data_IF_864611469858
#
_entry.id   IF_864611469858
#
_cell.length_a   1.000
_cell.length_b   1.000
_cell.length_c   1.000
_cell.angle_alpha   90.00
_cell.angle_beta   90.00
_cell.angle_gamma   90.00
#
_symmetry.space_group_name_H-M   'P 1'
#
loop_
_entity.id
_entity.type
_entity.pdbx_description
1 polymer ?
#
# COMPACT_ATOMS: atom_id res chain seq x y z
N UNK A 1 14.40 36.31 5.36
CA UNK A 1 14.23 35.30 4.25
C UNK A 1 14.35 34.39 4.58
N UNK A 2 13.83 33.12 5.20
CA UNK A 2 14.41 32.12 5.38
C UNK A 2 14.55 30.90 4.17
N UNK A 3 16.24 30.94 4.24
CA UNK A 3 16.43 29.95 2.97
C UNK A 3 15.73 28.23 4.01
N UNK A 4 15.12 28.24 3.18
CA UNK A 4 14.54 26.27 3.35
C UNK A 4 14.93 25.85 2.74
N UNK A 5 16.14 25.24 2.06
CA UNK A 5 16.21 24.84 0.88
C UNK A 5 15.21 23.47 0.67
N UNK A 6 14.42 23.31 0.13
CA UNK A 6 13.85 22.85 -0.03
C UNK A 6 13.84 21.23 -0.05
N UNK A 7 13.25 19.96 -0.14
CA UNK A 7 13.74 18.81 0.26
C UNK A 7 14.64 18.23 -0.94
N UNK A 8 16.21 18.00 -1.28
CA UNK A 8 16.47 17.14 -1.85
C UNK A 8 16.18 16.35 -2.59
N UNK A 9 16.49 16.89 -4.07
CA UNK A 9 15.48 16.05 -5.34
C UNK A 9 15.80 14.61 -5.05
N UNK A 10 17.07 14.30 -4.62
CA UNK A 10 17.11 12.48 -4.28
C UNK A 10 16.18 12.24 -3.30
N UNK A 11 15.89 13.13 -2.31
CA UNK A 11 15.29 12.57 -1.02
C UNK A 11 13.20 12.09 -1.73
N UNK A 12 13.27 13.24 -2.44
CA UNK A 12 11.65 13.26 -3.16
C UNK A 12 11.87 12.50 -4.05
N UNK A 13 12.85 12.11 -4.73
CA UNK A 13 12.86 10.82 -5.31
C UNK A 13 12.75 9.45 -4.76
N UNK A 14 12.92 9.07 -3.92
CA UNK A 14 13.43 8.18 -3.09
C UNK A 14 11.74 7.69 -2.59
N UNK A 15 11.81 9.15 -1.75
CA UNK A 15 10.18 8.71 -1.30
C UNK A 15 8.42 8.56 -2.15
N UNK A 16 9.11 9.40 -3.46
CA UNK A 16 8.38 8.75 -4.57
C UNK A 16 8.40 7.15 -4.78
N UNK A 17 9.55 7.15 -4.99
CA UNK A 17 9.58 5.53 -5.67
C UNK A 17 9.40 4.69 -4.13
N UNK A 18 9.45 4.75 -2.56
CA UNK A 18 9.25 4.39 -1.59
C UNK A 18 7.54 3.72 -1.56
N UNK A 19 7.03 5.55 -1.83
CA UNK A 19 5.35 5.44 -1.78
C UNK A 19 5.12 4.34 -2.43
N UNK A 20 5.18 4.19 -3.77
CA UNK A 20 4.92 2.77 -4.91
C UNK A 20 4.80 1.82 -4.54
N UNK A 21 6.10 1.25 -3.47
CA UNK A 21 6.23 -0.46 -3.77
C UNK A 21 5.03 -0.69 -3.24
N UNK A 22 4.14 -0.27 -2.06
CA UNK A 22 2.74 -0.78 -2.06
C UNK A 22 1.65 -0.98 -2.87
N UNK A 23 1.80 0.03 -4.26
CA UNK A 23 0.69 0.54 -5.59
C UNK A 23 1.64 -1.22 -6.20
N UNK A 24 2.84 -1.11 -5.91
CA UNK A 24 3.42 -2.54 -7.21
C UNK A 24 2.83 -3.83 -6.72
N UNK A 25 2.84 -4.20 -5.33
CA UNK A 25 2.38 -4.68 -4.14
C UNK A 25 0.64 -5.39 -4.80
N UNK A 26 -0.12 -3.85 -4.34
CA UNK A 26 -1.43 -3.90 -4.83
C UNK A 26 -1.77 -4.81 -6.52
N UNK A 27 -1.08 -3.44 -7.31
CA UNK A 27 -1.13 -4.12 -8.81
C UNK A 27 -1.02 -5.56 -9.00
N UNK A 28 0.40 -6.40 -8.35
CA UNK A 28 0.81 -7.51 -8.61
C UNK A 28 -0.51 -8.04 -8.32
N UNK A 29 -0.97 -8.50 -6.88
CA UNK A 29 -2.36 -9.05 -6.39
C UNK A 29 -3.66 -8.31 -7.40
N UNK A 30 -3.98 -7.77 -7.73
CA UNK A 30 -4.84 -7.45 -8.64
C UNK A 30 -4.73 -8.09 -10.16
N UNK A 31 -3.53 -8.19 -10.30
CA UNK A 31 -3.31 -8.67 -11.97
C UNK A 31 -3.41 -10.33 -11.59
N UNK A 32 -3.23 -10.98 -10.74
CA UNK A 32 -3.10 -12.69 -9.74
C UNK A 32 -5.03 -12.53 -9.97
N UNK A 33 -5.73 -12.01 -8.78
CA UNK A 33 -7.08 -11.64 -8.76
C UNK A 33 -7.98 -11.85 -10.37
N UNK A 34 -7.50 -10.58 -11.14
CA UNK A 34 -8.11 -10.72 -12.38
C UNK A 34 -7.46 -12.04 -13.06
N UNK A 35 -6.24 -12.44 -13.15
CA UNK A 35 -5.63 -13.64 -13.95
C UNK A 35 -6.69 -14.85 -13.61
N UNK A 36 -7.04 -15.43 -12.13
CA UNK A 36 -7.93 -16.42 -11.85
C UNK A 36 -9.43 -15.99 -12.62
N UNK A 37 -9.90 -15.13 -12.43
CA UNK A 37 -11.37 -14.90 -12.58
C UNK A 37 -11.37 -14.88 -14.17
N UNK A 38 -10.72 -14.69 -14.79
CA UNK A 38 -10.67 -14.44 -16.37
C UNK A 38 -10.40 -16.28 -17.01
N UNK A 39 -9.40 -16.48 -16.04
CA UNK A 39 -8.92 -18.20 -16.27
C UNK A 39 -8.01 -17.71 -17.51
N UNK A 40 -7.69 -16.80 -17.67
CA UNK A 40 -6.00 -16.70 -18.34
C UNK A 40 -4.68 -17.14 -17.56
N UNK A 41 -5.29 -16.91 -16.47
CA UNK A 41 -3.67 -17.39 -15.69
C UNK A 41 -4.18 -18.12 -13.98
N UNK A 42 -3.29 -19.17 -14.01
CA UNK A 42 -3.48 -19.88 -12.42
C UNK A 42 -2.28 -18.99 -11.78
N UNK A 43 -2.69 -18.12 -10.92
CA UNK A 43 -1.18 -17.93 -10.08
C UNK A 43 -1.13 -18.33 -8.95
N UNK A 44 0.42 -18.69 -8.92
CA UNK A 44 0.55 -19.09 -7.56
C UNK A 44 1.84 -18.68 -6.86
N UNK A 45 1.92 -18.69 -5.58
CA UNK A 45 2.76 -17.47 -4.66
C UNK A 45 3.80 -18.93 -3.40
N UNK A 46 4.83 -19.13 -4.14
CA UNK A 46 5.11 -20.63 -3.39
C UNK A 46 3.90 -21.61 -3.50
N UNK A 47 3.67 -21.79 -2.36
CA UNK A 47 2.45 -23.15 -2.64
C UNK A 47 1.14 -22.39 -2.29
N UNK A 48 0.97 -20.85 -2.07
CA UNK A 48 -0.25 -20.54 -2.27
C UNK A 48 -1.54 -20.40 -3.73
N UNK A 49 -2.23 -21.02 -3.67
CA UNK A 49 -3.18 -21.01 -5.01
C UNK A 49 -3.90 -19.96 -4.83
N UNK A 50 -3.47 -19.24 -5.89
CA UNK A 50 -4.69 -17.22 -5.51
C UNK A 50 -5.88 -17.74 -5.89
N UNK A 51 -5.97 -18.09 -6.86
CA UNK A 51 -7.70 -18.10 -7.10
C UNK A 51 -8.75 -19.03 -6.01
N UNK A 52 -8.06 -19.89 -5.50
CA UNK A 52 -8.36 -20.87 -4.35
C UNK A 52 -8.63 -20.19 -3.04
N UNK A 53 -7.31 -19.34 -3.04
CA UNK A 53 -7.08 -18.06 -1.97
C UNK A 53 -8.37 -17.24 -1.87
N UNK A 54 -8.54 -16.67 -2.88
CA UNK A 54 -10.01 -15.58 -2.99
C UNK A 54 -11.28 -16.61 -2.94
N UNK A 55 -11.56 -17.60 -3.31
CA UNK A 55 -12.36 -18.28 -2.96
C UNK A 55 -13.06 -18.82 -2.23
N UNK A 56 -11.57 -18.72 -0.86
CA UNK A 56 -12.13 -18.84 0.72
C UNK A 56 -11.62 -18.00 1.71
N UNK A 57 -11.59 -16.71 0.98
CA UNK A 57 -11.07 -15.14 1.57
C UNK A 57 -13.05 -14.69 1.78
N UNK A 58 -12.86 -14.37 2.91
CA UNK A 58 -14.39 -13.68 3.38
C UNK A 58 -14.39 -12.26 2.57
N UNK A 59 -15.73 -12.04 2.36
CA UNK A 59 -16.16 -10.50 1.63
C UNK A 59 -15.53 -9.33 2.09
N UNK A 60 -15.01 -9.60 3.72
CA UNK A 60 -14.69 -8.42 4.50
C UNK A 60 -13.09 -8.31 3.64
N UNK A 61 -11.97 -9.36 3.34
CA UNK A 61 -10.96 -9.49 3.03
C UNK A 61 -10.87 -9.03 2.03
N UNK A 62 -11.76 -9.12 0.69
CA UNK A 62 -11.81 -8.59 -0.80
C UNK A 62 -12.25 -7.20 -0.77
N UNK A 63 -13.28 -6.85 0.02
CA UNK A 63 -13.31 -5.24 0.35
C UNK A 63 -12.65 -4.53 1.02
N UNK A 64 -11.59 -5.01 1.95
CA UNK A 64 -10.49 -4.54 2.38
C UNK A 64 -9.24 -4.31 1.63
N UNK A 65 -9.26 -4.98 0.51
CA UNK A 65 -8.26 -5.10 -0.49
C UNK A 65 -8.50 -4.14 -1.12
N UNK A 66 -9.54 -3.84 -2.06
CA UNK A 66 -10.30 -2.70 -2.78
C UNK A 66 -9.99 -1.66 -2.13
N UNK A 67 -10.43 -1.49 -0.70
CA UNK A 67 -10.35 -0.23 0.14
C UNK A 67 -8.93 0.71 0.53
N UNK A 68 -8.06 -0.43 0.77
CA UNK A 68 -6.89 -0.08 0.75
C UNK A 68 -6.08 0.78 -0.58
N UNK A 69 -6.80 0.10 -1.67
CA UNK A 69 -6.08 0.17 -2.95
C UNK A 69 -6.65 1.63 -3.42
N UNK A 70 -7.90 1.52 -3.39
CA UNK A 70 -7.97 3.16 -3.47
C UNK A 70 -7.74 4.18 -2.60
N UNK A 71 -7.45 3.66 -1.64
CA UNK A 71 -6.26 4.81 -0.30
C UNK A 71 -5.79 5.16 -0.71
N UNK A 72 -4.41 3.60 -0.73
CA UNK A 72 -3.31 4.17 -1.51
C UNK A 72 -2.87 5.01 -2.42
N UNK A 73 -4.01 4.72 -3.81
CA UNK A 73 -3.45 5.44 -5.06
C UNK A 73 -4.26 6.83 -4.73
N UNK A 74 -5.41 7.28 -4.04
CA UNK A 74 -5.43 8.86 -3.72
C UNK A 74 -4.40 9.11 -2.49
N UNK A 75 -3.68 8.60 -1.86
CA UNK A 75 -2.82 8.85 -0.96
C UNK A 75 -1.46 9.55 -1.75
N UNK A 76 -1.32 8.16 -3.07
CA UNK A 76 0.09 8.95 -4.04
C UNK A 76 -0.58 10.46 -5.15
N UNK A 77 -1.42 10.05 -5.42
CA UNK A 77 -2.09 11.47 -6.28
C UNK A 77 -1.58 12.32 -5.66
N UNK A 78 -2.16 12.46 -4.49
CA UNK A 78 -2.27 13.21 -3.01
C UNK A 78 -0.85 14.02 -2.86
N UNK A 79 0.10 12.92 -2.75
CA UNK A 79 1.61 13.46 -2.45
C UNK A 79 2.18 14.15 -3.71
N UNK A 80 1.93 13.31 -5.33
CA UNK A 80 2.23 13.84 -6.21
C UNK A 80 1.68 15.10 -6.85
N UNK A 81 0.71 15.88 -6.42
CA UNK A 81 -0.41 16.96 -6.32
C UNK A 81 0.55 18.08 -4.79
N UNK A 82 1.34 17.18 -4.03
CA UNK A 82 2.05 18.03 -2.18
C UNK A 82 0.62 18.66 -1.82
N UNK A 83 -0.27 17.80 -1.39
CA UNK A 83 -1.28 17.74 -1.01
C UNK A 83 -1.17 17.35 0.44
N UNK A 84 -1.56 17.62 1.79
CA UNK A 84 -1.57 17.22 3.11
C UNK A 84 -2.47 15.79 3.07
N UNK A 85 -3.49 16.16 2.35
CA UNK A 85 -4.20 15.06 2.32
C UNK A 85 -3.79 13.58 2.18
N UNK A 86 -2.58 13.35 1.39
CA UNK A 86 -1.92 12.51 0.99
C UNK A 86 -1.51 11.63 2.51
N UNK A 87 -1.56 11.38 3.39
CA UNK A 87 -0.78 11.63 4.77
C UNK A 87 -1.66 10.54 5.18
N UNK A 88 -2.83 11.73 5.55
CA UNK A 88 -4.15 11.19 5.79
C UNK A 88 -4.84 9.97 5.08
N UNK A 89 -5.20 10.01 3.84
CA UNK A 89 -5.38 8.67 2.96
C UNK A 89 -4.48 7.21 2.58
N UNK A 90 -3.10 7.68 2.67
CA UNK A 90 -1.71 6.68 3.18
C UNK A 90 -1.83 5.87 4.30
N UNK A 91 -2.02 6.69 5.37
CA UNK A 91 -2.38 6.50 6.71
C UNK A 91 -3.79 5.11 6.62
N UNK A 92 -4.74 6.23 6.08
CA UNK A 92 -6.00 5.08 6.31
C UNK A 92 -5.71 3.72 5.70
N UNK A 93 -5.28 4.21 4.28
CA UNK A 93 -4.91 2.46 3.30
C UNK A 93 -3.98 2.02 4.51
N UNK A 94 -3.12 2.21 4.56
CA UNK A 94 -2.45 1.21 5.51
C UNK A 94 -3.06 0.81 7.32
N UNK A 95 -4.07 0.90 7.48
CA UNK A 95 -4.88 0.95 8.71
C UNK A 95 -5.87 -0.12 8.41
N UNK A 96 -6.50 -0.19 7.27
CA UNK A 96 -7.52 -1.11 6.67
C UNK A 96 -6.56 -2.53 6.26
N UNK A 97 -4.97 -1.95 6.02
CA UNK A 97 -4.39 -3.18 5.17
C UNK A 97 -3.74 -4.08 6.62
N UNK A 98 -3.78 -3.56 7.71
CA UNK A 98 -3.27 -4.08 9.13
C UNK A 98 -4.69 -4.84 10.00
N UNK A 99 -6.20 -3.96 9.70
CA UNK A 99 -7.28 -5.11 9.74
C UNK A 99 -7.45 -5.81 9.43
N UNK A 100 -7.03 -6.03 7.44
CA UNK A 100 -7.33 -6.90 7.16
C UNK A 100 -6.20 -8.10 6.94
N UNK A 101 -4.97 -7.56 7.61
CA UNK A 101 -3.67 -8.64 7.58
C UNK A 101 -4.42 -9.60 9.14
N UNK A 102 -4.62 -8.63 10.16
CA UNK A 102 -4.98 -9.48 11.45
C UNK A 102 -6.29 -10.17 11.14
N UNK A 103 -7.15 -10.05 10.71
CA UNK A 103 -8.18 -11.36 10.24
C UNK A 103 -7.56 -12.28 9.30
N UNK A 104 -6.65 -12.19 8.01
CA UNK A 104 -6.51 -13.32 7.55
C UNK A 104 -4.97 -14.53 8.17
N UNK A 105 -4.86 -13.47 9.18
CA UNK A 105 -3.44 -14.64 10.30
C UNK A 105 -4.05 -15.04 11.26
N UNK A 106 -5.13 -14.32 11.62
CA UNK A 106 -5.86 -15.03 12.88
C UNK A 106 -6.55 -16.27 12.29
N UNK A 107 -6.99 -16.83 10.85
CA UNK A 107 -7.53 -17.57 10.43
C UNK A 107 -6.44 -19.10 9.53
N UNK A 108 -5.32 -18.34 10.16
CA UNK A 108 -3.85 -19.79 9.53
C UNK A 108 -3.63 -20.16 8.52
N UNK A 109 -4.31 -19.00 7.30
CA UNK A 109 -4.10 -19.29 6.31
C UNK A 109 -2.89 -19.08 5.41
N UNK A 110 -2.13 -17.73 6.38
CA UNK A 110 -0.83 -16.88 5.57
C UNK A 110 0.48 -17.17 6.38
N UNK A 111 1.34 -17.12 6.40
CA UNK A 111 2.20 -16.69 7.31
C UNK A 111 2.51 -15.15 7.37
N UNK A 112 2.21 -14.79 8.56
CA UNK A 112 1.58 -13.53 8.59
C UNK A 112 3.36 -12.36 8.97
N UNK A 113 4.36 -13.13 9.01
CA UNK A 113 5.63 -12.15 8.46
C UNK A 113 5.58 -11.46 7.23
N UNK A 114 5.16 -12.53 6.12
CA UNK A 114 5.19 -11.47 4.93
C UNK A 114 3.97 -10.23 4.92
N UNK A 115 2.83 -10.31 5.60
CA UNK A 115 2.20 -9.07 5.73
C UNK A 115 2.83 -8.21 6.74
N UNK A 116 3.47 -8.63 7.51
CA UNK A 116 3.88 -7.44 8.78
C UNK A 116 5.17 -6.86 7.66
N UNK A 117 5.80 -7.87 6.84
CA UNK A 117 6.69 -6.92 6.28
C UNK A 117 6.27 -5.33 5.33
N UNK A 118 5.47 -5.57 4.26
CA UNK A 118 4.68 -4.79 3.98
C UNK A 118 4.08 -3.81 4.63
N UNK A 119 3.79 -3.84 5.84
CA UNK A 119 2.94 -2.81 6.80
C UNK A 119 4.38 -2.23 7.28
N UNK A 120 5.70 -2.93 7.56
CA UNK A 120 6.35 -1.95 7.78
C UNK A 120 7.28 -1.08 6.82
N UNK A 121 7.29 -1.55 5.29
CA UNK A 121 7.62 -0.73 4.15
C UNK A 121 6.21 0.69 4.18
N UNK A 122 5.01 0.03 4.15
CA UNK A 122 3.88 1.22 4.08
C UNK A 122 4.47 2.26 4.98
N UNK A 123 4.58 1.95 6.42
CA UNK A 123 4.93 3.02 7.63
C UNK A 123 5.88 3.50 7.47
N UNK A 124 7.10 3.30 6.71
CA UNK A 124 8.29 3.74 6.50
C UNK A 124 7.98 4.81 4.57
N UNK A 125 7.24 4.48 4.00
CA UNK A 125 6.31 4.97 2.72
C UNK A 125 5.80 6.65 3.83
N UNK A 126 4.73 6.34 4.59
CA UNK A 126 4.22 7.21 5.25
C UNK A 126 5.30 8.13 6.10
N UNK A 127 6.07 7.84 6.58
CA UNK A 127 6.93 8.49 7.34
C UNK A 127 7.86 9.77 6.67
N UNK A 128 8.29 9.12 5.58
CA UNK A 128 8.88 9.52 4.25
C UNK A 128 7.81 10.50 3.75
N UNK A 129 7.02 10.19 2.83
CA UNK A 129 5.68 11.26 2.80
C UNK A 129 5.61 12.50 3.73
N UNK A 130 5.13 12.30 4.91
CA UNK A 130 5.36 12.95 6.04
C UNK A 130 6.54 14.01 6.05
N UNK A 131 8.02 13.62 6.17
CA UNK A 131 8.86 14.53 6.23
C UNK A 131 8.86 15.22 4.70
N UNK A 132 8.49 14.69 3.35
CA UNK A 132 8.64 15.33 2.37
C UNK A 132 7.75 16.63 1.93
N UNK A 133 6.36 16.57 2.76
CA UNK A 133 5.39 17.29 2.65
C UNK A 133 5.43 18.70 4.12
N UNK A 134 6.39 17.99 5.00
CA UNK A 134 6.20 19.18 6.10
C UNK A 134 7.48 19.89 5.72
N UNK A 135 8.37 19.71 4.87
CA UNK A 135 10.00 20.43 4.80
C UNK A 135 9.32 21.69 3.83
N UNK A 136 8.59 21.96 3.34
CA UNK A 136 7.78 23.33 2.70
C UNK A 136 6.66 24.30 4.14
N UNK A 137 6.86 24.04 4.93
CA UNK A 137 6.57 25.09 5.84
C UNK A 137 7.76 25.87 6.37
N UNK A 138 7.31 26.66 5.44
CA UNK A 138 7.57 28.55 6.06
C UNK A 138 7.29 29.54 5.08
N UNK A 139 6.12 29.62 5.01
CA UNK A 139 5.41 30.70 3.86
C UNK A 139 4.74 31.02 4.82
#
# INVERSE_FOLDING_TARGET
>A
MSDNPGIPLPVRIATLGLACLPMLYMGLWSAMIIGSFSGLWHPKLGDLDIGTAILRSDPIEIIGFAAMSVCWLAGLVCLVLNRRAAILALGLACLIHLVVWLKITDGQYYSGQFGLIVILIEMLAITLAHFTTRGRRLI
#
